data_IF_679626293829
#
_entry.id   IF_679626293829
#
_cell.length_a   1.000
_cell.length_b   1.000
_cell.length_c   1.000
_cell.angle_alpha   90.00
_cell.angle_beta   90.00
_cell.angle_gamma   90.00
#
_symmetry.space_group_name_H-M   'P 1'
#
loop_
_entity.id
_entity.type
_entity.pdbx_description
1 polymer ?
#
# COMPACT_ATOMS: atom_id res chain seq x y z
N UNK A 1 -21.35 32.90 -24.97
CA UNK A 1 -20.69 32.09 -23.66
C UNK A 1 -19.98 31.24 -24.11
N UNK A 2 -18.70 31.81 -24.43
CA UNK A 2 -17.15 30.64 -25.13
C UNK A 2 -16.64 29.63 -24.15
N UNK A 3 -16.55 30.31 -23.03
CA UNK A 3 -15.71 30.07 -21.96
C UNK A 3 -16.46 28.33 -21.50
N UNK A 4 -17.54 28.45 -21.33
CA UNK A 4 -18.38 27.22 -20.91
C UNK A 4 -17.87 26.16 -22.04
N UNK A 5 -17.99 26.77 -23.27
CA UNK A 5 -18.34 25.29 -24.27
C UNK A 5 -16.77 24.74 -24.31
N UNK A 6 -15.71 25.09 -23.74
CA UNK A 6 -14.10 25.17 -24.09
C UNK A 6 -13.95 24.02 -22.47
N UNK A 7 -14.35 24.46 -21.31
CA UNK A 7 -14.50 23.97 -19.83
C UNK A 7 -15.45 22.52 -20.27
N UNK A 8 -16.64 22.58 -20.56
CA UNK A 8 -17.76 21.47 -20.79
C UNK A 8 -17.09 20.03 -21.74
N UNK A 9 -16.34 21.27 -22.83
CA UNK A 9 -15.23 19.98 -24.14
C UNK A 9 -14.17 19.10 -23.47
N UNK A 10 -13.38 20.03 -22.40
CA UNK A 10 -11.97 20.08 -21.77
C UNK A 10 -12.39 18.48 -20.53
N UNK A 11 -13.62 18.66 -20.01
CA UNK A 11 -13.99 17.71 -18.75
C UNK A 11 -15.11 16.56 -19.70
N UNK A 12 -15.52 16.88 -20.31
CA UNK A 12 -16.06 15.70 -21.21
C UNK A 12 -14.57 15.01 -21.83
N UNK A 13 -14.28 15.50 -22.59
CA UNK A 13 -12.42 14.70 -23.22
C UNK A 13 -11.77 14.19 -21.50
N UNK A 14 -11.61 14.64 -20.50
CA UNK A 14 -11.13 14.35 -19.63
C UNK A 14 -11.85 12.90 -18.36
N UNK A 15 -13.50 13.12 -18.57
CA UNK A 15 -14.02 12.27 -18.30
C UNK A 15 -14.41 10.67 -19.15
N UNK A 16 -14.08 11.12 -20.49
CA UNK A 16 -14.07 10.29 -20.99
C UNK A 16 -12.95 9.50 -21.49
N UNK A 17 -11.71 9.42 -20.32
CA UNK A 17 -10.67 8.95 -21.04
C UNK A 17 -10.71 7.59 -20.08
N UNK A 18 -10.61 6.64 -21.02
CA UNK A 18 -10.94 5.19 -20.76
C UNK A 18 -9.33 4.54 -20.66
N UNK A 19 -8.98 4.10 -20.20
CA UNK A 19 -7.46 2.90 -20.09
C UNK A 19 -7.77 2.19 -21.37
N UNK A 20 -6.37 2.55 -22.22
CA UNK A 20 -6.72 1.74 -23.59
C UNK A 20 -5.67 0.40 -23.28
N UNK A 21 -6.16 -0.95 -23.12
CA UNK A 21 -5.51 -2.38 -22.81
C UNK A 21 -4.17 -2.36 -23.47
N UNK A 22 -3.59 -2.92 -22.38
CA UNK A 22 -2.66 -2.63 -22.29
C UNK A 22 -1.71 -3.96 -22.83
N UNK A 23 -1.09 -4.22 -23.64
CA UNK A 23 -0.53 -5.63 -24.62
C UNK A 23 1.12 -5.69 -23.79
N UNK A 24 1.12 -6.54 -22.87
CA UNK A 24 2.69 -6.79 -22.36
C UNK A 24 2.75 -7.89 -21.03
N UNK A 25 4.07 -8.38 -21.39
CA UNK A 25 3.74 -9.86 -20.19
C UNK A 25 3.65 -9.33 -18.87
N UNK A 26 4.07 -8.06 -18.37
CA UNK A 26 3.71 -7.39 -17.00
C UNK A 26 2.41 -7.19 -17.09
N UNK A 27 1.80 -6.67 -17.68
CA UNK A 27 0.05 -5.99 -18.10
C UNK A 27 -0.89 -7.45 -17.69
N UNK A 28 -0.32 -8.08 -18.48
CA UNK A 28 -1.10 -9.61 -18.41
C UNK A 28 -0.89 -10.51 -17.40
N UNK A 29 0.64 -10.51 -16.38
CA UNK A 29 0.86 -10.98 -15.07
C UNK A 29 0.35 -10.18 -14.04
N UNK A 30 0.24 -8.75 -14.23
CA UNK A 30 -0.18 -8.04 -12.73
C UNK A 30 -1.92 -7.86 -13.28
N UNK A 31 -2.06 -8.25 -14.07
CA UNK A 31 -4.02 -8.29 -14.85
C UNK A 31 -4.83 -9.83 -13.99
N UNK A 32 -3.40 -10.20 -13.74
CA UNK A 32 -4.38 -11.91 -13.95
C UNK A 32 -4.59 -12.14 -12.26
N UNK A 33 -6.47 -12.70 -12.27
CA UNK A 33 -6.56 -13.17 -11.49
C UNK A 33 -6.03 -14.09 -10.12
N UNK A 34 -4.72 -14.67 -10.57
CA UNK A 34 -3.96 -15.49 -9.44
C UNK A 34 -2.50 -14.53 -8.62
N UNK A 35 -2.45 -13.36 -9.41
CA UNK A 35 -1.84 -12.12 -9.05
C UNK A 35 -2.42 -11.17 -8.25
N UNK A 36 -3.76 -11.05 -8.47
CA UNK A 36 -4.88 -10.31 -7.86
C UNK A 36 -5.03 -11.08 -6.31
N UNK A 37 -5.22 -12.75 -6.39
CA UNK A 37 -5.57 -13.36 -5.25
C UNK A 37 -4.44 -13.61 -4.49
N UNK A 38 -3.02 -13.84 -4.90
CA UNK A 38 -1.74 -13.97 -4.19
C UNK A 38 -1.56 -12.68 -3.85
N UNK A 39 -1.76 -11.17 -4.12
CA UNK A 39 -1.54 -9.82 -3.21
C UNK A 39 -3.04 -10.20 -2.00
N UNK A 40 -3.90 -10.61 -2.06
CA UNK A 40 -5.32 -10.32 -1.11
C UNK A 40 -4.56 -11.12 -0.14
N UNK A 41 -4.49 -12.30 -0.78
CA UNK A 41 -3.65 -13.84 0.54
C UNK A 41 -2.56 -13.15 1.01
N UNK A 42 -1.49 -12.11 0.73
CA UNK A 42 -0.66 -11.96 1.04
C UNK A 42 -0.93 -10.76 2.36
N UNK A 43 -2.07 -9.83 2.04
CA UNK A 43 -2.64 -8.72 3.06
C UNK A 43 -3.42 -9.05 4.12
N UNK A 44 -3.81 -10.39 3.80
CA UNK A 44 -4.40 -11.44 4.82
C UNK A 44 -3.51 -12.04 6.16
N UNK A 45 -2.77 -12.72 5.60
CA UNK A 45 -1.45 -13.22 5.66
C UNK A 45 -0.53 -12.24 6.89
N UNK A 46 -0.14 -11.13 6.58
CA UNK A 46 0.34 -10.16 7.06
C UNK A 46 -0.41 -9.80 8.66
N UNK A 47 -1.93 -8.77 7.89
CA UNK A 47 -2.34 -8.79 9.13
C UNK A 47 -3.00 -9.50 10.11
N UNK A 48 -3.38 -11.40 10.05
CA UNK A 48 -3.08 -12.12 11.10
C UNK A 48 -2.00 -11.90 11.43
N UNK A 49 -0.67 -12.17 10.86
CA UNK A 49 0.57 -11.52 11.43
C UNK A 49 0.76 -10.68 12.50
N UNK A 50 0.58 -9.96 11.88
CA UNK A 50 0.45 -8.45 12.97
C UNK A 50 -0.12 -8.65 14.08
N UNK A 51 -1.47 -8.85 13.88
CA UNK A 51 -2.31 -8.91 15.15
C UNK A 51 -1.96 -10.48 16.13
N UNK A 52 -0.96 -11.51 15.74
CA UNK A 52 0.07 -12.15 16.46
C UNK A 52 1.27 -11.30 17.15
N UNK A 53 1.73 -10.79 16.42
CA UNK A 53 2.84 -9.43 17.11
C UNK A 53 2.46 -8.91 17.91
N UNK A 54 1.29 -8.40 18.29
CA UNK A 54 0.79 -7.34 19.30
C UNK A 54 0.78 -8.04 20.52
N UNK A 55 0.09 -9.37 20.24
CA UNK A 55 0.11 -10.48 21.09
C UNK A 55 1.40 -10.66 22.00
N UNK A 56 2.38 -10.69 21.09
CA UNK A 56 3.52 -11.59 21.67
C UNK A 56 4.84 -10.12 22.14
N UNK A 57 4.07 -9.24 21.53
CA UNK A 57 4.84 -8.28 22.18
C UNK A 57 3.88 -7.07 23.62
N UNK A 58 2.90 -7.44 23.75
CA UNK A 58 2.17 -7.77 25.22
C UNK A 58 2.76 -8.21 26.20
N UNK A 59 3.59 -9.81 25.46
CA UNK A 59 3.57 -10.94 26.88
C UNK A 59 5.21 -10.73 26.78
N UNK A 60 5.52 -10.06 25.79
CA UNK A 60 7.45 -9.64 26.25
C UNK A 60 7.48 -8.45 26.85
N UNK A 61 6.54 -7.03 26.72
CA UNK A 61 6.62 -6.37 27.98
C UNK A 61 6.31 -6.79 29.75
N UNK A 62 5.24 -7.65 29.44
CA UNK A 62 5.55 -8.26 31.22
C UNK A 62 6.42 -9.09 31.59
N UNK A 63 7.57 -9.89 30.71
CA UNK A 63 8.44 -10.76 30.70
C UNK A 63 9.72 -10.12 30.74
N UNK A 64 10.00 -8.71 30.51
CA UNK A 64 11.52 -7.98 30.47
C UNK A 64 12.34 -8.68 29.64
N UNK A 65 12.01 -9.21 28.17
CA UNK A 65 13.13 -10.33 27.13
C UNK A 65 12.94 -9.65 26.31
N UNK A 66 13.84 -8.89 25.43
CA UNK A 66 13.82 -8.82 23.86
C UNK A 66 13.49 -9.91 22.84
N UNK A 67 12.50 -10.46 22.00
CA UNK A 67 12.62 -11.26 20.74
C UNK A 67 12.52 -10.29 19.61
N UNK A 68 12.93 -9.24 19.65
CA UNK A 68 11.84 -8.30 18.68
C UNK A 68 12.28 -8.30 17.27
N UNK A 69 13.84 -9.13 16.99
CA UNK A 69 13.99 -9.31 15.44
C UNK A 69 13.56 -10.09 14.36
N UNK A 70 13.12 -10.91 14.77
CA UNK A 70 12.28 -11.89 13.71
C UNK A 70 10.88 -11.06 13.26
N UNK A 71 10.15 -11.00 13.77
CA UNK A 71 9.27 -10.06 13.86
C UNK A 71 9.07 -8.74 13.00
N UNK A 72 10.22 -8.05 13.41
CA UNK A 72 10.63 -6.83 12.61
C UNK A 72 11.14 -7.46 10.95
N UNK A 73 11.62 -8.31 10.77
CA UNK A 73 12.06 -9.03 9.33
C UNK A 73 10.89 -9.44 8.85
N UNK A 74 10.25 -10.11 9.17
CA UNK A 74 8.44 -10.47 8.50
C UNK A 74 7.89 -9.31 8.44
N UNK A 75 7.96 -8.34 8.98
CA UNK A 75 6.80 -7.12 8.79
C UNK A 75 7.49 -5.92 7.79
N UNK A 76 8.82 -6.46 7.16
CA UNK A 76 9.51 -5.74 6.66
C UNK A 76 9.83 -6.72 5.12
N UNK A 77 9.55 -7.46 5.15
CA UNK A 77 9.03 -8.60 3.99
C UNK A 77 7.75 -7.99 3.36
N UNK A 78 7.07 -8.08 4.33
CA UNK A 78 5.51 -8.02 3.75
C UNK A 78 5.36 -6.70 2.99
N UNK A 79 5.77 -5.80 3.68
CA UNK A 79 5.91 -4.30 3.26
C UNK A 79 6.67 -4.38 2.08
N UNK A 80 7.68 -5.02 1.66
CA UNK A 80 8.45 -5.04 0.50
C UNK A 80 7.37 -5.23 -0.65
N UNK A 81 6.86 -7.10 -0.34
CA UNK A 81 6.55 -7.31 -1.29
C UNK A 81 5.38 -6.83 -1.98
N UNK A 82 4.46 -5.72 -0.96
CA UNK A 82 2.93 -4.76 -1.23
C UNK A 82 3.94 -3.72 -2.08
N UNK A 83 4.92 -3.18 -1.51
CA UNK A 83 5.63 -1.96 -2.66
C UNK A 83 6.02 -2.23 -3.84
N UNK A 84 6.55 -3.56 -3.68
CA UNK A 84 7.05 -3.92 -5.36
C UNK A 84 5.81 -4.78 -6.05
N UNK A 85 4.33 -4.96 -5.36
CA UNK A 85 3.39 -5.08 -6.04
C UNK A 85 2.57 -3.54 -6.73
N UNK A 86 3.12 -2.89 -5.95
CA UNK A 86 2.27 -1.37 -6.34
C UNK A 86 3.10 -0.73 -7.78
N UNK A 87 4.55 -1.33 -7.13
CA UNK A 87 5.31 -0.44 -8.26
C UNK A 87 5.03 -0.81 -9.73
N UNK A 88 4.66 -2.42 -9.57
CA UNK A 88 4.48 -3.22 -10.96
C UNK A 88 3.23 -2.70 -11.55
N UNK A 89 2.05 -2.10 -10.31
CA UNK A 89 0.98 -1.54 -11.08
C UNK A 89 1.34 -0.08 -11.48
N UNK A 90 2.13 0.28 -11.14
CA UNK A 90 2.61 1.79 -11.24
C UNK A 90 3.10 1.98 -12.79
N UNK A 91 4.12 0.83 -12.92
CA UNK A 91 4.63 0.54 -14.20
C UNK A 91 3.75 0.59 -15.55
N UNK A 92 3.03 -0.48 -14.64
CA UNK A 92 1.83 -1.20 -15.66
C UNK A 92 0.96 0.32 -16.33
N UNK A 93 0.44 0.66 -15.45
CA UNK A 93 -0.66 1.76 -15.67
C UNK A 93 -0.12 3.25 -16.24
N UNK A 94 1.24 3.70 -15.69
CA UNK A 94 1.87 4.88 -15.73
C UNK A 94 1.29 5.75 -15.13
N UNK A 95 0.42 6.81 -16.40
CA UNK A 95 -0.35 8.05 -15.94
C UNK A 95 -1.32 7.83 -15.74
N UNK A 96 -2.43 6.46 -15.88
CA UNK A 96 -3.84 6.37 -16.34
C UNK A 96 -3.83 5.78 -14.65
N UNK A 97 -2.89 5.39 -14.10
CA UNK A 97 -3.55 5.05 -12.47
C UNK A 97 -4.01 6.22 -12.16
N UNK A 98 -3.67 7.27 -12.19
CA UNK A 98 -4.32 8.42 -11.73
C UNK A 98 -5.54 9.40 -12.13
N UNK A 99 -6.17 8.83 -13.35
CA UNK A 99 -6.95 8.98 -13.72
C UNK A 99 -8.41 8.40 -13.92
N UNK A 100 -8.36 6.73 -14.09
CA UNK A 100 -9.02 5.38 -14.04
C UNK A 100 -10.20 5.77 -12.96
N UNK A 101 -11.38 5.15 -12.98
CA UNK A 101 -12.46 4.97 -12.24
C UNK A 101 -11.76 4.52 -10.68
N UNK A 102 -10.40 3.72 -10.88
CA UNK A 102 -9.15 3.07 -9.76
C UNK A 102 -8.42 3.88 -9.12
N UNK A 103 -8.57 5.27 -9.55
CA UNK A 103 -7.21 6.44 -9.67
C UNK A 103 -7.64 6.69 -7.95
N UNK A 104 -8.66 6.41 -7.37
CA UNK A 104 -8.39 7.13 -6.05
C UNK A 104 -8.23 6.45 -5.25
N UNK A 105 -8.25 4.72 -5.56
CA UNK A 105 -7.74 3.46 -4.59
C UNK A 105 -6.36 3.32 -4.92
N UNK A 106 -5.82 3.74 -5.72
CA UNK A 106 -4.57 3.45 -6.84
C UNK A 106 -3.77 4.23 -5.87
N UNK A 107 -4.52 5.97 -5.78
CA UNK A 107 -3.31 7.32 -4.90
C UNK A 107 -3.47 6.83 -3.48
N UNK A 108 -4.59 6.14 -2.76
CA UNK A 108 -4.53 6.38 -1.23
C UNK A 108 -3.72 4.80 -1.52
N UNK A 109 -3.53 3.95 -2.06
CA UNK A 109 -2.25 2.80 -2.10
C UNK A 109 -1.25 3.24 -2.04
N UNK A 110 -0.51 4.31 -3.01
CA UNK A 110 0.74 5.06 -3.38
C UNK A 110 1.04 6.13 -2.41
N UNK A 111 0.27 6.51 -1.28
CA UNK A 111 0.22 7.55 -0.47
C UNK A 111 0.32 6.67 0.98
N UNK A 112 0.50 5.30 1.60
CA UNK A 112 0.39 4.50 2.15
C UNK A 112 1.42 4.08 2.38
N UNK A 113 2.25 3.60 1.09
CA UNK A 113 3.60 3.56 0.45
C UNK A 113 4.05 4.37 0.90
N UNK A 114 4.43 5.38 0.56
CA UNK A 114 5.23 6.36 0.08
C UNK A 114 5.27 6.86 2.22
N UNK A 115 4.05 6.90 2.82
CA UNK A 115 4.45 7.06 4.26
C UNK A 115 5.15 6.04 5.47
N UNK A 116 4.96 5.12 4.76
CA UNK A 116 5.31 3.74 5.31
C UNK A 116 6.91 3.56 5.20
N UNK A 117 7.15 4.05 3.59
CA UNK A 117 8.75 4.31 3.50
C UNK A 117 9.39 5.34 4.35
N UNK A 118 9.07 6.67 4.15
CA UNK A 118 9.32 7.77 4.90
C UNK A 118 9.51 7.68 6.17
N UNK A 119 8.67 6.43 6.80
CA UNK A 119 8.60 6.64 8.36
C UNK A 119 9.55 5.56 8.81
N UNK A 120 10.44 4.40 7.58
CA UNK A 120 11.22 3.39 8.37
C UNK A 120 12.12 4.50 7.78
N UNK A 121 12.35 5.36 7.26
CA UNK A 121 14.08 5.99 6.97
C UNK A 121 13.64 7.05 8.47
N UNK A 122 12.83 7.62 8.82
CA UNK A 122 13.11 8.29 10.08
C UNK A 122 13.11 7.40 11.20
N UNK A 123 12.64 6.40 11.38
CA UNK A 123 13.37 5.31 12.48
C UNK A 123 14.58 5.00 12.18
N UNK A 124 15.14 5.14 10.86
CA UNK A 124 16.24 4.26 11.01
C UNK A 124 17.42 5.45 11.07
N UNK A 125 16.87 6.88 10.85
CA UNK A 125 17.92 8.21 11.21
C UNK A 125 17.68 9.13 12.40
N UNK A 126 16.76 8.89 13.44
CA UNK A 126 17.02 9.17 14.34
C UNK A 126 17.44 8.33 15.78
N UNK A 127 18.02 9.35 16.53
CA UNK A 127 18.79 8.19 17.32
C UNK A 127 17.74 8.25 18.63
N UNK A 128 17.42 6.49 18.90
CA UNK A 128 16.83 5.73 20.04
C UNK A 128 16.04 7.08 21.30
N UNK A 129 16.10 8.11 20.92
CA UNK A 129 15.00 9.03 22.26
C UNK A 129 13.39 8.98 21.67
N UNK A 130 12.90 8.57 20.64
CA UNK A 130 11.49 8.65 20.00
C UNK A 130 10.83 7.29 20.66
N UNK A 131 10.84 6.30 21.30
CA UNK A 131 10.29 4.97 21.26
C UNK A 131 8.79 4.98 21.68
N UNK A 132 7.99 6.23 21.83
CA UNK A 132 6.38 6.51 22.38
C UNK A 132 5.81 6.71 21.17
N UNK A 133 6.38 7.29 20.01
CA UNK A 133 4.96 7.29 18.55
C UNK A 133 5.04 6.37 17.78
N UNK A 134 5.93 5.54 18.05
CA UNK A 134 6.35 4.59 16.70
C UNK A 134 5.56 3.29 16.39
N UNK A 135 5.29 2.93 17.59
CA UNK A 135 4.39 1.76 17.18
C UNK A 135 3.13 1.47 16.77
N UNK A 136 2.39 2.78 17.27
CA UNK A 136 0.96 3.23 17.12
C UNK A 136 0.84 3.56 15.23
N UNK A 137 1.69 4.42 14.88
CA UNK A 137 1.77 4.75 13.45
C UNK A 137 1.67 3.01 12.59
N UNK A 138 2.72 2.19 12.77
CA UNK A 138 2.74 1.28 12.32
C UNK A 138 1.89 0.73 12.06
N UNK A 139 1.01 0.35 13.10
CA UNK A 139 -0.60 -0.33 13.27
C UNK A 139 -1.20 0.10 12.57
N UNK A 140 -1.38 0.97 12.53
CA UNK A 140 -2.10 1.76 11.96
C UNK A 140 -2.10 1.98 10.42
N UNK A 141 -1.28 2.45 9.52
CA UNK A 141 -0.76 1.63 7.75
C UNK A 141 -1.02 0.46 8.12
N UNK A 142 -0.80 -0.38 8.91
CA UNK A 142 -1.34 -1.71 8.96
C UNK A 142 -2.78 -2.59 8.73
N UNK A 143 -3.79 -1.60 9.21
CA UNK A 143 -5.08 -1.62 9.20
C UNK A 143 -5.31 -0.99 7.99
N UNK A 144 -5.04 -0.08 7.68
CA UNK A 144 -5.65 0.94 6.82
C UNK A 144 -5.37 0.21 5.51
N UNK A 145 -3.88 -0.52 5.17
CA UNK A 145 -4.45 -1.46 3.52
C UNK A 145 -5.16 -2.68 4.05
N UNK A 146 -6.10 -3.18 4.87
CA UNK A 146 -6.95 -3.88 5.10
C UNK A 146 -8.50 -3.53 4.17
N UNK A 147 -8.21 -1.97 4.42
CA UNK A 147 -9.30 -1.27 3.37
C UNK A 147 -9.32 -1.93 2.03
N UNK A 148 -8.01 -2.14 1.19
CA UNK A 148 -7.92 -2.43 0.23
C UNK A 148 -8.90 -3.67 -0.14
N UNK A 149 -9.01 -4.55 1.19
CA UNK A 149 -9.76 -6.04 0.98
C UNK A 149 -11.16 -5.66 0.47
N UNK A 150 -11.91 -4.18 0.92
CA UNK A 150 -12.87 -4.08 0.48
C UNK A 150 -13.56 -3.76 -0.63
N UNK A 151 -12.80 -3.77 -1.62
CA UNK A 151 -12.26 -3.38 -3.10
C UNK A 151 -12.61 -4.66 -4.20
N UNK A 152 -12.09 -5.63 -3.60
CA UNK A 152 -12.48 -6.79 -4.33
C UNK A 152 -13.69 -6.83 -4.28
#
# INVERSE_FOLDING_TARGET
DKKNKYIYHWLSWWLNLHEPERHGCLAWFVGSKFFEGLSATIIVGNAVFAAYAIDLEMSALESGGPQHGHVTMIEAFFLSFYAVELFMKMVVHRLYFFVDHEARWNIFDLVLVITSIYYEIETATVNENSQGLDLSYMRVLRILKLARILRV
#
